data_IF_023090079375
#
_entry.id   IF_023090079375
#
_cell.length_a   1.000
_cell.length_b   1.000
_cell.length_c   1.000
_cell.angle_alpha   90.00
_cell.angle_beta   90.00
_cell.angle_gamma   90.00
#
_symmetry.space_group_name_H-M   'P 1'
#
loop_
_entity.id
_entity.type
_entity.pdbx_description
1 polymer ?
#
# COMPACT_ATOMS: atom_id res chain seq x y z
N UNK A 1 4.51 14.84 11.30
CA UNK A 1 5.19 13.79 11.47
C UNK A 1 6.45 13.99 10.52
N UNK A 2 7.61 14.39 10.38
CA UNK A 2 8.74 14.39 9.44
C UNK A 2 9.00 12.88 9.03
N UNK A 3 8.57 12.79 7.89
CA UNK A 3 8.92 10.99 6.95
C UNK A 3 10.63 10.95 6.75
N UNK A 4 11.06 10.23 6.86
CA UNK A 4 12.88 10.32 6.50
C UNK A 4 12.77 10.41 4.64
N UNK A 5 13.01 11.86 4.45
CA UNK A 5 12.98 11.87 2.82
C UNK A 5 13.57 10.85 1.79
N UNK A 6 14.70 10.11 2.79
CA UNK A 6 15.49 9.01 1.88
C UNK A 6 14.32 7.50 2.30
N UNK A 7 13.42 6.99 2.90
CA UNK A 7 12.50 6.53 2.95
C UNK A 7 11.53 6.46 2.25
N UNK A 8 10.84 7.64 2.32
CA UNK A 8 9.68 7.92 1.22
C UNK A 8 10.87 7.88 -0.37
N UNK A 9 11.47 7.91 -0.71
CA UNK A 9 12.05 7.72 -1.93
C UNK A 9 11.84 6.23 -2.15
N UNK A 10 12.67 4.98 -1.58
CA UNK A 10 12.30 3.84 -1.39
C UNK A 10 11.22 3.56 -1.64
N UNK A 11 10.13 4.22 -0.78
CA UNK A 11 8.90 3.49 -1.07
C UNK A 11 7.92 3.68 -2.34
N UNK A 12 8.54 4.74 -2.68
CA UNK A 12 8.02 5.65 -4.40
C UNK A 12 8.63 4.65 -5.30
N UNK A 13 10.04 4.37 -4.85
CA UNK A 13 10.60 3.46 -5.75
C UNK A 13 9.77 1.94 -6.01
N UNK A 14 9.84 1.30 -5.34
CA UNK A 14 9.76 0.00 -4.75
C UNK A 14 7.87 0.01 -5.64
N UNK A 15 7.22 0.80 -4.92
CA UNK A 15 5.38 1.33 -5.72
C UNK A 15 5.84 1.30 -6.93
N UNK A 16 6.91 2.33 -7.98
CA UNK A 16 6.56 1.99 -8.92
C UNK A 16 7.20 0.54 -9.71
N UNK A 17 7.74 -0.21 -9.14
CA UNK A 17 7.92 -1.70 -9.46
C UNK A 17 6.59 -2.63 -9.44
N UNK A 18 5.90 -2.10 -8.68
CA UNK A 18 4.35 -3.29 -8.33
C UNK A 18 3.21 -2.35 -9.41
N UNK A 19 3.55 -1.23 -9.51
CA UNK A 19 2.58 -0.46 -10.75
C UNK A 19 3.21 -0.99 -11.84
N UNK A 20 4.41 -1.76 -12.30
CA UNK A 20 4.95 -1.79 -13.48
C UNK A 20 4.45 -3.13 -13.21
N UNK A 21 4.21 -4.27 -12.59
CA UNK A 21 3.79 -5.58 -12.25
C UNK A 21 5.19 -6.27 -12.88
N UNK A 22 6.53 -5.66 -12.13
CA UNK A 22 7.70 -6.55 -12.71
C UNK A 22 8.24 -7.04 -11.01
N UNK A 23 7.81 -8.23 -11.20
CA UNK A 23 8.52 -9.03 -9.80
C UNK A 23 9.68 -9.33 -9.12
N UNK A 24 10.41 -9.60 -10.56
CA UNK A 24 12.16 -9.23 -10.20
C UNK A 24 12.55 -8.03 -9.89
N UNK A 25 12.06 -6.66 -10.25
CA UNK A 25 12.77 -5.45 -9.96
C UNK A 25 12.16 -5.00 -8.59
N UNK A 26 10.65 -5.94 -8.12
CA UNK A 26 9.99 -5.21 -7.52
C UNK A 26 10.79 -6.11 -5.81
N UNK A 27 11.18 -7.84 -5.56
CA UNK A 27 11.75 -8.52 -4.74
C UNK A 27 12.92 -7.50 -4.68
N UNK A 28 13.80 -7.06 -5.78
CA UNK A 28 15.38 -6.30 -5.28
C UNK A 28 15.21 -5.02 -4.63
N UNK A 29 14.09 -4.25 -4.98
CA UNK A 29 13.46 -2.83 -4.28
C UNK A 29 13.40 -3.47 -2.68
N UNK A 30 12.19 -4.40 -2.82
CA UNK A 30 12.26 -4.87 -1.27
C UNK A 30 13.14 -5.18 -0.58
N UNK A 31 14.39 -5.57 -1.23
CA UNK A 31 15.64 -6.01 -0.54
C UNK A 31 16.50 -4.75 0.07
N UNK A 32 16.22 -3.90 -0.62
CA UNK A 32 16.91 -2.86 -1.05
C UNK A 32 17.14 -1.42 0.48
N UNK A 33 16.52 -1.61 0.98
CA UNK A 33 15.84 -1.24 2.71
C UNK A 33 17.27 -1.52 3.54
N UNK A 34 17.91 -0.33 4.12
CA UNK A 34 19.21 -0.90 4.36
C UNK A 34 18.94 -1.40 6.07
N UNK A 35 17.68 -1.51 6.80
CA UNK A 35 17.81 -1.49 8.05
C UNK A 35 16.45 -1.87 8.39
N UNK A 36 16.27 -2.16 9.78
CA UNK A 36 15.04 -2.66 10.15
C UNK A 36 14.02 -1.82 10.14
N UNK A 37 15.00 -0.52 10.84
CA UNK A 37 14.20 0.78 11.19
C UNK A 37 13.43 1.21 9.95
N UNK A 38 14.08 1.67 8.82
CA UNK A 38 13.48 1.79 7.82
C UNK A 38 12.79 1.06 7.00
N UNK A 39 12.37 -0.12 7.25
CA UNK A 39 11.32 -1.07 7.27
C UNK A 39 10.22 -0.81 7.92
N UNK A 40 10.40 -0.36 9.45
CA UNK A 40 9.65 0.00 10.06
C UNK A 40 8.78 0.91 9.21
N UNK A 41 9.35 2.13 9.33
CA UNK A 41 8.87 3.50 8.82
C UNK A 41 8.20 3.35 7.44
N UNK A 42 8.66 2.11 6.39
CA UNK A 42 7.96 1.99 5.32
C UNK A 42 6.68 1.34 5.28
N UNK A 43 7.06 0.60 6.56
CA UNK A 43 5.06 -0.03 6.73
C UNK A 43 4.27 0.69 7.24
N UNK A 44 4.69 1.35 8.12
CA UNK A 44 4.27 2.80 8.66
C UNK A 44 3.20 3.32 7.78
N UNK A 45 4.77 3.83 7.26
CA UNK A 45 4.23 5.18 6.04
C UNK A 45 2.74 4.56 5.09
N UNK A 46 3.09 3.25 4.21
CA UNK A 46 2.27 2.53 3.76
C UNK A 46 0.97 1.80 4.64
N UNK A 47 0.94 1.64 5.47
CA UNK A 47 0.01 1.40 6.36
C UNK A 47 -1.05 2.77 6.57
N UNK A 48 -0.55 3.41 7.03
CA UNK A 48 -1.28 5.05 6.82
C UNK A 48 -1.49 5.28 4.91
N UNK A 49 -0.81 5.31 3.94
CA UNK A 49 -1.19 5.45 2.74
C UNK A 49 -2.77 4.31 2.47
N UNK A 50 -2.47 3.33 2.89
CA UNK A 50 -3.43 2.13 2.78
C UNK A 50 -4.77 2.62 3.13
N UNK A 51 -4.45 2.78 4.70
CA UNK A 51 -6.18 3.65 5.10
C UNK A 51 -6.83 4.30 4.54
N UNK A 52 -5.58 5.74 4.01
CA UNK A 52 -6.22 6.62 3.20
C UNK A 52 -6.87 6.53 2.29
N UNK A 53 -6.26 6.01 1.06
CA UNK A 53 -6.66 5.49 0.15
C UNK A 53 -7.70 4.58 -0.03
N UNK A 54 -7.62 3.53 0.62
CA UNK A 54 -9.24 2.54 0.83
C UNK A 54 -10.07 3.59 1.46
N UNK A 55 -9.76 4.42 2.42
CA UNK A 55 -11.24 5.15 2.87
C UNK A 55 -11.78 6.35 1.60
N UNK A 56 -10.78 6.92 0.59
CA UNK A 56 -10.77 7.57 -0.16
C UNK A 56 -11.28 7.31 -1.45
N UNK A 57 -11.53 5.77 -1.94
CA UNK A 57 -11.55 4.95 -2.74
C UNK A 57 -13.72 4.91 -2.62
N UNK A 58 -13.93 4.62 -1.57
CA UNK A 58 -15.52 4.57 -0.48
C UNK A 58 -16.05 6.11 -0.51
N UNK A 59 -15.12 7.32 -0.03
CA UNK A 59 -16.13 8.34 0.21
C UNK A 59 -15.79 8.08 2.10
N UNK A 60 -16.13 6.67 2.28
CA UNK A 60 -16.43 6.25 4.13
C UNK A 60 -15.43 5.15 4.53
N UNK A 61 -15.77 4.83 5.57
CA UNK A 61 -15.14 3.84 6.19
C UNK A 61 -15.86 2.53 5.30
N UNK A 62 -14.99 1.54 4.74
CA UNK A 62 -15.62 0.49 3.86
C UNK A 62 -15.98 -0.32 4.94
N UNK A 63 -17.00 -1.29 4.83
CA UNK A 63 -17.68 -2.23 5.60
C UNK A 63 -16.89 -3.57 5.48
N UNK A 64 -17.19 -4.93 5.95
CA UNK A 64 -16.31 -5.90 5.47
C UNK A 64 -16.80 -6.44 4.21
N UNK A 65 -17.81 -6.16 4.22
CA UNK A 65 -18.12 -6.93 2.74
C UNK A 65 -17.66 -5.83 1.43
N UNK A 66 -17.70 -4.85 1.71
CA UNK A 66 -16.98 -3.38 0.74
C UNK A 66 -15.43 -4.26 0.27
N UNK A 67 -15.06 -4.13 1.82
CA UNK A 67 -13.32 -4.98 2.07
C UNK A 67 -13.58 -6.35 0.98
N UNK A 68 -14.29 -6.71 1.17
CA UNK A 68 -13.98 -8.20 0.33
C UNK A 68 -14.19 -7.96 -0.94
N UNK A 69 -14.83 -7.05 -1.86
CA UNK A 69 -15.73 -6.92 -2.59
C UNK A 69 -13.63 -5.74 -3.52
N UNK A 70 -13.29 -5.13 -2.30
CA UNK A 70 -11.94 -4.69 -2.85
C UNK A 70 -10.80 -5.52 -3.21
N UNK A 71 -10.70 -6.50 -1.66
CA UNK A 71 -9.91 -7.71 -1.88
C UNK A 71 -9.77 -8.29 -3.38
N UNK A 72 -11.23 -8.64 -3.90
CA UNK A 72 -11.47 -9.24 -5.18
C UNK A 72 -10.56 -8.65 -6.42
N UNK A 73 -11.38 -7.33 -6.39
CA UNK A 73 -10.74 -6.54 -7.59
C UNK A 73 -9.06 -6.66 -7.46
N UNK A 74 -8.80 -6.61 -6.41
CA UNK A 74 -6.92 -6.21 -5.85
C UNK A 74 -6.21 -7.10 -6.45
N UNK A 75 -6.88 -8.55 -5.82
CA UNK A 75 -6.22 -10.03 -6.20
C UNK A 75 -6.52 -10.07 -7.82
N UNK A 76 -7.67 -9.70 -8.74
CA UNK A 76 -7.43 -9.83 -9.87
C UNK A 76 -6.54 -8.73 -10.75
N UNK A 77 -6.89 -7.74 -10.07
CA UNK A 77 -5.24 -6.39 -10.80
C UNK A 77 -4.31 -7.07 -10.57
N UNK A 78 -3.73 -7.76 -9.70
CA UNK A 78 -2.17 -8.00 -8.66
C UNK A 78 -2.28 -9.41 -9.42
N UNK A 79 -3.05 -9.89 -9.94
CA UNK A 79 -2.79 -11.61 -10.25
C UNK A 79 -1.24 -11.74 -10.54
N UNK A 80 -0.12 -11.21 -11.01
CA UNK A 80 1.14 -11.45 -10.73
C UNK A 80 1.71 -11.54 -9.60
N UNK A 81 1.27 -11.19 -8.74
CA UNK A 81 1.70 -10.85 -7.77
C UNK A 81 1.62 -12.42 -6.54
N UNK A 82 0.66 -12.98 -7.05
CA UNK A 82 0.21 -14.06 -6.02
C UNK A 82 -0.69 -13.97 -4.90
N UNK A 83 -0.70 -12.69 -4.53
CA UNK A 83 -1.76 -12.14 -3.67
C UNK A 83 -2.97 -12.80 -3.71
N UNK A 84 -3.12 -13.76 -2.14
CA UNK A 84 -4.74 -14.37 -2.44
C UNK A 84 -5.58 -13.52 -1.99
N UNK A 85 -7.02 -12.91 -2.45
CA UNK A 85 -7.99 -12.39 -1.70
C UNK A 85 -8.07 -12.60 -0.33
N UNK A 86 -8.32 -13.35 0.20
CA UNK A 86 -8.19 -13.82 1.69
C UNK A 86 -7.18 -13.01 2.41
N UNK A 87 -5.55 -13.03 2.17
CA UNK A 87 -4.90 -12.27 2.43
C UNK A 87 -4.87 -10.61 2.63
N UNK A 88 -5.70 -10.16 1.60
CA UNK A 88 -5.60 -9.22 0.92
C UNK A 88 -6.64 -8.10 2.05
N UNK A 89 -7.84 -9.03 1.88
CA UNK A 89 -8.98 -8.93 2.93
C UNK A 89 -8.45 -8.83 4.53
N UNK A 90 -7.86 -9.54 4.78
CA UNK A 90 -7.21 -9.61 5.99
C UNK A 90 -6.47 -8.41 6.31
N UNK A 91 -5.67 -8.06 5.29
CA UNK A 91 -4.91 -7.02 5.46
C UNK A 91 -5.59 -5.61 5.81
N UNK A 92 -6.36 -5.20 4.58
CA UNK A 92 -7.23 -4.09 4.79
C UNK A 92 -8.13 -4.08 6.31
N UNK A 93 -8.52 -5.14 6.52
CA UNK A 93 -9.31 -5.46 7.57
C UNK A 93 -8.32 -5.11 9.24
N UNK A 94 -7.31 -5.66 8.73
CA UNK A 94 -5.97 -4.96 9.83
C UNK A 94 -6.22 -3.39 9.91
N UNK A 95 -5.28 -3.00 8.59
CA UNK A 95 -5.40 -1.45 8.52
C UNK A 95 -6.32 -0.83 8.89
N UNK A 96 -7.69 -1.05 8.47
CA UNK A 96 -8.77 0.01 8.98
C UNK A 96 -9.26 -0.28 10.02
N UNK A 97 -9.03 -1.23 10.37
CA UNK A 97 -9.54 -1.85 11.89
C UNK A 97 -8.40 -1.21 13.14
N UNK A 98 -7.54 -0.61 12.79
CA UNK A 98 -6.08 0.21 13.37
C UNK A 98 -5.56 -0.98 14.37
N UNK A 99 -5.69 -2.26 13.81
CA UNK A 99 -5.29 -3.46 14.79
C UNK A 99 -3.58 -3.50 14.28
N UNK A 100 -3.02 -4.61 14.97
CA UNK A 100 -1.38 -4.65 14.79
C UNK A 100 -1.43 -5.69 13.14
N UNK A 101 -0.57 -5.33 12.66
CA UNK A 101 -0.62 -6.39 11.30
C UNK A 101 0.20 -7.78 11.77
N UNK A 102 1.07 -7.57 12.97
CA UNK A 102 1.62 -8.60 13.36
C UNK A 102 0.85 -9.53 14.02
N UNK A 103 -0.53 -9.46 14.21
CA UNK A 103 -1.93 -10.11 14.87
C UNK A 103 -2.56 -10.94 13.68
N UNK A 104 -2.04 -10.46 12.66
CA UNK A 104 -3.34 -10.87 11.65
C UNK A 104 -2.35 -11.42 10.25
N UNK A 105 -1.30 -11.76 10.09
CA UNK A 105 -0.27 -11.77 9.15
C UNK A 105 0.93 -12.02 9.39
N UNK A 106 1.88 -12.78 9.21
CA UNK A 106 3.14 -12.95 8.83
C UNK A 106 3.77 -11.87 8.32
N UNK A 107 5.05 -11.33 9.17
CA UNK A 107 5.58 -10.30 8.60
C UNK A 107 6.22 -9.89 7.33
N UNK A 108 6.15 -10.47 6.64
CA UNK A 108 6.85 -11.02 5.48
C UNK A 108 5.35 -10.45 4.77
N UNK A 109 4.25 -11.51 4.68
CA UNK A 109 3.06 -11.41 3.91
C UNK A 109 2.94 -9.91 4.34
N UNK A 110 2.82 -8.87 5.79
CA UNK A 110 2.33 -7.66 6.25
C UNK A 110 3.34 -6.61 4.93
N UNK A 111 4.34 -6.65 4.92
CA UNK A 111 5.39 -5.74 4.12
C UNK A 111 5.11 -6.27 2.44
N UNK A 112 4.90 -7.28 1.96
CA UNK A 112 4.32 -7.19 0.97
C UNK A 112 3.17 -7.00 0.39
N UNK A 113 1.93 -7.37 1.11
CA UNK A 113 0.72 -6.89 1.29
C UNK A 113 0.77 -5.23 0.96
N UNK A 114 1.15 -4.82 1.94
CA UNK A 114 1.40 -3.47 1.98
C UNK A 114 1.88 -2.40 0.67
N UNK A 115 2.75 -3.16 0.33
CA UNK A 115 2.99 -2.55 -1.47
C UNK A 115 2.44 -2.80 -2.09
N UNK A 116 1.65 -4.10 -2.77
CA UNK A 116 0.46 -4.75 -3.35
C UNK A 116 -0.65 -3.94 -3.21
N UNK A 117 -0.99 -3.75 -2.54
CA UNK A 117 -2.51 -2.71 -1.58
C UNK A 117 -2.58 -1.39 -2.13
N UNK A 118 -1.25 -1.30 -1.95
CA UNK A 118 -0.38 0.56 -2.00
C UNK A 118 -0.81 0.97 -3.45
N UNK A 119 0.01 0.27 -4.30
CA UNK A 119 0.25 0.30 -5.78
C UNK A 119 -1.27 0.28 -6.49
N UNK A 120 -1.86 -0.54 -6.31
CA UNK A 120 -2.83 -0.68 -7.02
C UNK A 120 -3.97 0.36 -5.96
N UNK A 121 -4.28 0.66 -5.02
CA UNK A 121 -5.21 1.58 -4.71
C UNK A 121 -4.43 3.08 -5.02
N UNK A 122 -3.14 3.62 -5.41
CA UNK A 122 -2.70 5.02 -5.41
C UNK A 122 -3.01 5.16 -7.68
N UNK A 123 -2.55 3.54 -8.08
CA UNK A 123 -2.94 3.27 -9.52
C UNK A 123 -3.97 3.32 -10.24
N UNK A 124 -4.81 3.08 -9.24
CA UNK A 124 -6.56 2.90 -10.03
C UNK A 124 -7.56 3.74 -9.85
N UNK A 125 -6.71 5.12 -9.25
CA UNK A 125 -7.60 6.25 -9.00
C UNK A 125 -7.52 7.09 -10.26
N UNK A 126 -8.69 7.68 -10.74
CA UNK A 126 -9.00 8.50 -11.89
C UNK A 126 -7.94 9.73 -11.77
N UNK A 127 -7.04 10.02 -13.14
CA UNK A 127 -6.29 10.96 -12.49
C UNK A 127 -6.44 11.78 -13.89
N UNK A 128 -6.20 13.39 -13.87
CA UNK A 128 -6.71 14.27 -14.66
C UNK A 128 -5.76 14.17 -15.30
N UNK A 129 -5.53 14.74 -16.33
CA UNK A 129 -4.93 14.39 -17.84
C UNK A 129 -3.22 14.81 -17.33
N UNK A 130 -2.25 14.02 -17.64
CA UNK A 130 -0.87 15.02 -17.66
C UNK A 130 -0.79 14.49 -15.98
N UNK A 131 -1.17 14.27 -15.29
CA UNK A 131 -1.02 13.54 -13.94
C UNK A 131 -0.72 11.86 -13.97
N UNK A 132 0.02 10.98 -13.22
CA UNK A 132 0.31 10.00 -12.82
C UNK A 132 -0.16 9.82 -11.01
N UNK A 133 -0.02 8.56 -11.04
CA UNK A 133 -0.08 7.82 -9.48
C UNK A 133 0.64 8.31 -8.41
N UNK A 134 1.74 8.75 -8.35
CA UNK A 134 2.78 9.50 -7.66
C UNK A 134 2.86 10.65 -7.59
N UNK A 135 1.51 11.69 -8.22
CA UNK A 135 0.39 13.06 -7.66
C UNK A 135 -0.10 12.72 -6.51
N UNK A 136 -0.91 11.46 -6.63
CA UNK A 136 -2.06 11.27 -5.48
C UNK A 136 -1.17 10.71 -4.48
N UNK A 137 -0.11 9.81 -4.68
CA UNK A 137 0.52 9.92 -3.38
C UNK A 137 1.12 11.18 -2.62
N UNK A 138 1.66 11.91 -3.15
CA UNK A 138 2.09 13.56 -3.17
C UNK A 138 0.81 14.35 -2.18
N UNK A 139 -0.03 14.05 -2.35
CA UNK A 139 -1.66 14.21 -2.45
C UNK A 139 -1.82 13.87 -0.48
N UNK A 140 -1.81 12.27 -0.89
CA UNK A 140 -1.69 11.36 0.13
C UNK A 140 -0.90 11.73 1.82
N UNK A 141 0.54 11.74 1.23
CA UNK A 141 1.62 12.20 2.10
C UNK A 141 1.63 13.88 2.55
N UNK A 142 0.71 14.48 1.40
CA UNK A 142 0.82 15.92 2.47
C UNK A 142 -0.35 15.80 3.15
N UNK A 143 -1.47 14.87 3.58
CA UNK A 143 -2.13 15.12 4.32
C UNK A 143 -2.29 14.24 5.84
N UNK A 144 -1.19 13.35 5.54
CA UNK A 144 -0.52 12.30 6.56
C UNK A 144 0.68 13.31 7.39
N UNK A 145 1.25 14.12 6.59
CA UNK A 145 2.06 14.91 7.77
C UNK A 145 1.70 16.20 8.24
N UNK A 146 0.54 16.38 8.01
CA UNK A 146 -0.49 17.76 8.82
C UNK A 146 -1.00 17.23 9.59
N UNK A 147 -1.07 15.22 10.18
CA UNK A 147 -1.45 14.73 11.30
C UNK A 147 -0.41 13.97 12.28
#
# INVERSE_FOLDING_TARGET
>A
MKIDEAVEQRVRDTLHWVVKQNPDEFDKALRSFPDESSRLHALELLARINAYAAIDVFGHRPSLAEIQVLAEKIARSEEWSTASVSEIATFLEAVLGGRALSEALPADSAVFLSFIVAGNLLSSQPMPEGQWWFDYLDRVEAVIEKY
#
